data_IF_521977079913
#
_entry.id   IF_521977079913
#
_cell.length_a   1.000
_cell.length_b   1.000
_cell.length_c   1.000
_cell.angle_alpha   90.00
_cell.angle_beta   90.00
_cell.angle_gamma   90.00
#
_symmetry.space_group_name_H-M   'P 1'
#
loop_
_entity.id
_entity.type
_entity.pdbx_description
1 polymer ?
#
# COMPACT_ATOMS: atom_id res chain seq x y z
N UNK A 1 16.77 -9.30 -4.65
CA UNK A 1 17.86 -9.99 -5.28
C UNK A 1 19.37 -9.36 -5.94
N UNK A 2 19.55 -8.00 -6.67
CA UNK A 2 20.00 -7.13 -6.92
C UNK A 2 21.24 -6.65 -6.12
N UNK A 3 20.78 -6.14 -4.68
CA UNK A 3 21.16 -5.59 -3.93
C UNK A 3 22.14 -6.59 -3.16
N UNK A 4 21.73 -8.14 -2.76
CA UNK A 4 22.17 -8.77 -2.08
C UNK A 4 23.63 -9.68 -2.97
N UNK A 5 23.37 -9.48 -4.38
CA UNK A 5 24.59 -9.85 -5.25
C UNK A 5 25.41 -9.34 -5.30
N UNK A 6 25.16 -7.68 -5.38
CA UNK A 6 25.87 -6.72 -5.53
C UNK A 6 27.14 -6.33 -4.30
N UNK A 7 26.50 -6.96 -3.19
CA UNK A 7 27.25 -6.81 -1.80
C UNK A 7 27.80 -7.84 -1.44
N UNK A 8 27.63 -9.18 -1.91
CA UNK A 8 28.48 -10.68 -1.72
C UNK A 8 29.32 -10.03 -2.95
N UNK A 9 29.70 -9.76 -4.70
CA UNK A 9 30.17 -9.44 -5.42
C UNK A 9 31.34 -8.28 -4.68
N UNK A 10 30.80 -7.26 -4.04
CA UNK A 10 31.77 -6.35 -3.58
C UNK A 10 32.82 -6.84 -2.16
N UNK A 11 31.64 -7.87 -1.35
CA UNK A 11 32.27 -8.49 -0.56
C UNK A 11 34.24 -9.18 -0.73
N UNK A 12 33.87 -9.89 -1.81
CA UNK A 12 34.55 -10.55 -2.63
C UNK A 12 35.90 -9.97 -3.53
N UNK A 13 35.38 -8.48 -3.66
CA UNK A 13 36.52 -7.94 -4.52
C UNK A 13 37.52 -7.20 -3.06
N UNK A 14 36.79 -6.83 -2.15
CA UNK A 14 37.67 -6.21 -0.50
C UNK A 14 38.16 -7.32 0.02
N UNK A 15 37.90 -7.93 -0.13
CA UNK A 15 38.26 -9.59 1.12
C UNK A 15 40.01 -10.51 0.33
N UNK A 16 40.76 -9.54 0.49
CA UNK A 16 41.89 -9.97 0.25
C UNK A 16 42.46 -11.39 1.10
N UNK A 17 41.85 -12.11 0.93
CA UNK A 17 41.97 -13.69 2.17
C UNK A 17 41.42 -13.52 3.07
N UNK A 18 40.78 -12.37 4.06
CA UNK A 18 39.74 -13.24 4.90
C UNK A 18 38.22 -12.18 4.89
N UNK A 19 37.34 -12.93 5.07
CA UNK A 19 35.87 -12.91 4.75
C UNK A 19 35.54 -12.83 6.76
N UNK A 20 34.81 -11.28 6.80
CA UNK A 20 34.17 -11.09 8.19
C UNK A 20 32.69 -10.71 7.67
N UNK A 21 32.20 -11.34 8.24
CA UNK A 21 30.56 -10.59 8.79
C UNK A 21 30.36 -9.19 8.61
N UNK A 22 31.53 -8.30 9.55
CA UNK A 22 31.27 -6.88 9.50
C UNK A 22 31.68 -6.55 8.46
N UNK A 23 32.57 -7.14 7.41
CA UNK A 23 32.79 -6.05 6.23
C UNK A 23 31.61 -6.43 5.40
N UNK A 24 31.08 -7.73 5.49
CA UNK A 24 29.43 -7.95 4.52
C UNK A 24 28.12 -7.02 5.15
N UNK A 25 28.10 -6.41 6.14
CA UNK A 25 27.30 -5.79 6.53
C UNK A 25 27.77 -4.47 6.41
N UNK A 26 28.84 -3.83 6.52
CA UNK A 26 29.29 -2.42 5.83
C UNK A 26 29.14 -2.75 4.43
N UNK A 27 29.37 -2.99 3.71
CA UNK A 27 29.26 -3.42 1.91
C UNK A 27 27.85 -3.15 1.70
N UNK A 28 27.09 -3.93 2.43
CA UNK A 28 25.53 -3.93 2.46
C UNK A 28 24.63 -2.73 2.41
N UNK A 29 25.01 -2.45 3.69
CA UNK A 29 24.25 -0.99 4.22
C UNK A 29 25.13 0.34 3.11
N UNK A 30 25.71 0.56 2.76
CA UNK A 30 26.43 0.99 1.65
C UNK A 30 26.37 0.85 0.07
N UNK A 31 25.63 -0.16 -0.01
CA UNK A 31 25.08 -0.74 -1.57
C UNK A 31 23.23 -0.42 -1.22
N UNK A 32 22.63 -0.52 -0.03
CA UNK A 32 21.57 0.02 0.24
C UNK A 32 21.20 1.52 0.25
N UNK A 33 22.20 2.24 0.86
CA UNK A 33 22.43 3.33 0.60
C UNK A 33 22.15 4.11 -0.49
N UNK A 34 23.15 3.50 -1.59
CA UNK A 34 23.40 3.99 -2.85
C UNK A 34 21.83 3.91 -3.49
N UNK A 35 21.23 2.61 -3.29
CA UNK A 35 19.71 2.53 -3.75
C UNK A 35 18.54 4.28 -3.21
N UNK A 36 18.97 4.08 -2.09
CA UNK A 36 18.27 5.03 -1.51
C UNK A 36 18.52 6.51 -2.04
N UNK A 37 19.86 6.50 -2.50
CA UNK A 37 20.22 7.96 -3.13
C UNK A 37 21.45 8.99 -2.10
N UNK A 38 21.60 8.12 -0.95
CA UNK A 38 22.57 8.08 0.01
C UNK A 38 23.96 8.21 -0.68
N UNK A 39 24.82 9.26 -0.19
CA UNK A 39 26.45 9.56 -1.09
C UNK A 39 27.03 7.97 0.18
N UNK A 40 28.20 8.12 -0.39
CA UNK A 40 29.35 6.93 -0.03
C UNK A 40 30.54 7.98 1.40
N UNK A 41 30.40 7.19 2.39
CA UNK A 41 30.90 8.15 3.62
C UNK A 41 32.49 8.45 2.72
N UNK A 42 32.83 7.51 2.05
CA UNK A 42 34.39 7.35 1.60
C UNK A 42 34.50 6.77 0.23
N UNK A 43 35.05 7.62 -0.49
CA UNK A 43 35.14 7.41 -1.89
C UNK A 43 36.56 6.00 -1.70
N UNK A 44 36.42 5.03 -3.06
CA UNK A 44 36.87 3.98 -3.18
C UNK A 44 38.37 4.26 -3.84
N UNK A 45 39.91 4.19 -3.35
CA UNK A 45 40.64 4.91 -4.22
C UNK A 45 41.09 3.64 -5.67
N UNK A 46 40.70 2.49 -5.35
CA UNK A 46 41.00 1.40 -6.23
C UNK A 46 40.41 1.63 -7.78
N UNK A 47 40.70 1.95 -8.71
CA UNK A 47 39.86 1.90 -10.15
C UNK A 47 38.72 1.16 -10.31
N UNK A 48 39.30 -0.52 -9.95
CA UNK A 48 37.82 -1.47 -10.02
C UNK A 48 36.47 -1.24 -9.66
N UNK A 49 36.80 -0.78 -7.87
CA UNK A 49 35.87 -0.65 -7.36
C UNK A 49 35.44 0.62 -7.58
N UNK A 50 35.46 1.67 -8.29
CA UNK A 50 35.20 2.66 -8.68
C UNK A 50 33.99 2.12 -10.01
N UNK A 51 34.58 1.48 -10.93
CA UNK A 51 33.89 1.28 -11.78
C UNK A 51 32.10 0.83 -11.16
N UNK A 52 32.59 -0.23 -10.49
CA UNK A 52 31.30 -1.31 -9.82
C UNK A 52 30.72 -0.25 -9.06
N UNK A 53 31.20 0.70 -8.36
CA UNK A 53 30.06 1.56 -7.54
C UNK A 53 29.32 2.25 -8.68
N UNK A 54 30.32 3.52 -10.00
CA UNK A 54 29.46 3.72 -10.97
C UNK A 54 28.49 3.18 -11.99
N UNK A 55 28.71 1.61 -11.77
CA UNK A 55 27.20 1.25 -12.00
C UNK A 55 26.30 0.95 -11.32
N UNK A 56 26.66 0.60 -10.14
CA UNK A 56 25.54 0.86 -9.25
C UNK A 56 24.82 2.02 -8.97
N UNK A 57 25.33 2.90 -9.19
CA UNK A 57 24.32 4.50 -9.47
C UNK A 57 23.92 4.82 -10.42
N UNK A 58 24.12 4.32 -11.51
CA UNK A 58 23.32 4.29 -12.79
C UNK A 58 22.24 3.35 -12.78
N UNK A 59 22.75 2.12 -12.06
CA UNK A 59 21.46 0.96 -11.88
C UNK A 59 20.82 1.93 -10.99
N UNK A 60 20.69 2.45 -9.58
CA UNK A 60 20.01 3.24 -8.94
C UNK A 60 19.55 4.34 -9.60
N UNK A 61 19.90 5.06 -10.38
CA UNK A 61 19.28 6.34 -11.16
C UNK A 61 17.98 5.59 -12.37
N UNK A 62 18.26 4.75 -13.08
CA UNK A 62 17.59 4.01 -13.87
C UNK A 62 16.27 3.28 -13.37
N UNK A 63 16.38 2.67 -11.96
CA UNK A 63 15.51 1.98 -10.96
C UNK A 63 14.41 3.07 -10.80
N UNK A 64 15.10 4.31 -10.34
CA UNK A 64 14.26 5.20 -9.47
C UNK A 64 13.41 5.88 -10.57
N UNK A 65 13.72 6.29 -11.76
CA UNK A 65 13.46 6.83 -13.13
C UNK A 65 12.03 6.00 -13.42
N UNK A 66 12.69 4.66 -13.40
CA UNK A 66 11.70 4.07 -14.07
C UNK A 66 9.94 3.78 -12.64
N UNK A 67 10.90 3.93 -11.58
CA UNK A 67 9.62 3.66 -10.57
C UNK A 67 8.80 5.10 -10.40
N UNK A 68 9.57 6.29 -11.16
CA UNK A 68 8.60 7.65 -10.17
C UNK A 68 7.79 7.44 -11.72
N UNK A 69 8.17 7.22 -13.43
CA UNK A 69 7.64 7.15 -13.90
C UNK A 69 6.25 6.41 -13.76
N UNK A 70 6.29 5.27 -13.40
CA UNK A 70 5.10 4.40 -13.13
C UNK A 70 4.32 4.45 -11.88
N UNK A 71 4.55 5.25 -11.05
CA UNK A 71 3.90 5.70 -10.18
C UNK A 71 3.21 7.08 -10.55
N UNK A 72 3.61 8.19 -11.25
CA UNK A 72 2.94 9.04 -11.92
C UNK A 72 2.06 8.53 -12.97
N UNK A 73 2.53 7.61 -13.42
CA UNK A 73 1.51 6.98 -14.44
C UNK A 73 0.16 6.25 -13.99
N UNK A 74 0.32 5.89 -12.90
CA UNK A 74 -0.75 5.09 -12.10
C UNK A 74 -1.56 6.00 -10.93
N UNK A 75 -0.69 6.79 -10.98
CA UNK A 75 -1.55 8.51 -9.94
C UNK A 75 -2.28 8.92 -11.37
N UNK A 76 -1.92 9.15 -12.67
CA UNK A 76 -2.39 10.35 -13.48
C UNK A 76 -3.97 9.66 -14.16
N UNK A 77 -3.69 8.31 -14.29
CA UNK A 77 -4.72 7.28 -14.89
C UNK A 77 -5.50 6.33 -13.35
N UNK A 78 -6.58 7.08 -12.89
CA UNK A 78 -6.99 6.68 -11.91
C UNK A 78 -8.43 6.64 -12.53
N UNK A 79 -8.74 5.15 -13.37
CA UNK A 79 -9.76 4.34 -13.63
C UNK A 79 -10.58 3.56 -12.51
N UNK A 80 -11.54 3.96 -12.16
CA UNK A 80 -12.20 3.17 -11.04
C UNK A 80 -12.53 1.60 -11.87
N UNK A 81 -11.85 0.66 -11.14
CA UNK A 81 -11.93 -0.70 -11.65
C UNK A 81 -13.76 -1.40 -11.31
N UNK A 82 -14.30 -1.32 -12.27
CA UNK A 82 -15.23 -1.68 -12.05
C UNK A 82 -15.43 -3.44 -11.98
N UNK A 83 -16.24 -3.86 -10.83
CA UNK A 83 -16.71 -5.46 -10.52
C UNK A 83 -16.99 -6.16 -11.97
N UNK A 84 -17.77 -5.30 -12.57
CA UNK A 84 -18.28 -6.09 -14.11
C UNK A 84 -17.92 -5.26 -14.92
N UNK A 85 -17.75 -6.00 -16.30
CA UNK A 85 -17.86 -4.73 -17.65
C UNK A 85 -18.65 -5.74 -18.51
N UNK A 86 -19.35 -6.68 -18.44
CA UNK A 86 -20.48 -7.70 -19.49
C UNK A 86 -21.43 -7.54 -18.52
N UNK A 87 -22.93 -7.77 -19.22
CA UNK A 87 -24.01 -8.24 -18.88
C UNK A 87 -24.13 -9.55 -18.23
N UNK A 88 -23.22 -10.85 -18.00
CA UNK A 88 -23.40 -11.95 -17.85
C UNK A 88 -22.26 -11.92 -16.39
N UNK A 89 -21.26 -10.46 -16.45
CA UNK A 89 -20.42 -10.57 -15.39
C UNK A 89 -21.54 -10.29 -14.06
N UNK A 90 -22.24 -9.18 -14.47
CA UNK A 90 -23.38 -8.43 -13.58
C UNK A 90 -24.27 -9.40 -13.06
N UNK A 91 -24.80 -10.37 -14.11
CA UNK A 91 -25.68 -10.90 -13.92
C UNK A 91 -25.42 -12.32 -12.18
N UNK A 92 -23.89 -12.97 -12.98
CA UNK A 92 -23.37 -13.71 -12.50
C UNK A 92 -22.66 -13.08 -10.45
N UNK A 93 -22.17 -12.14 -10.73
CA UNK A 93 -21.86 -11.39 -9.76
C UNK A 93 -23.26 -11.21 -8.53
N UNK A 94 -24.66 -10.74 -9.09
CA UNK A 94 -26.15 -10.80 -8.43
C UNK A 94 -25.84 -10.18 -6.92
N UNK A 95 -24.93 -9.18 -6.38
CA UNK A 95 -24.69 -8.18 -5.30
C UNK A 95 -25.49 -7.25 -5.76
N UNK A 96 -25.45 -6.73 -6.79
CA UNK A 96 -26.29 -5.53 -7.70
C UNK A 96 -27.37 -5.29 -7.97
N UNK A 97 -28.80 -4.98 -7.58
CA UNK A 97 -29.94 -5.32 -7.87
C UNK A 97 -30.37 -4.24 -8.64
N UNK A 98 -30.94 -3.86 -9.89
CA UNK A 98 -31.19 -2.99 -10.57
C UNK A 98 -32.68 -2.22 -10.65
N UNK A 99 -32.93 -1.38 -10.99
CA UNK A 99 -34.38 -0.45 -10.97
C UNK A 99 -34.80 0.11 -12.74
N UNK A 100 -35.80 -0.42 -12.97
CA UNK A 100 -36.63 0.36 -14.10
C UNK A 100 -37.59 0.96 -13.80
N UNK A 101 -38.21 2.32 -15.20
CA UNK A 101 -39.28 3.03 -14.45
C UNK A 101 -40.60 2.40 -14.48
N UNK A 102 -40.80 2.44 -13.35
CA UNK A 102 -42.41 2.08 -13.45
C UNK A 102 -43.21 1.59 -14.39
N UNK A 103 -43.95 0.98 -14.29
CA UNK A 103 -44.51 0.72 -15.88
C UNK A 103 -44.34 1.05 -16.87
N UNK A 104 -43.21 1.10 -17.52
CA UNK A 104 -42.50 1.19 -18.78
C UNK A 104 -42.60 0.32 -19.35
N UNK A 105 -41.55 0.14 -20.77
CA UNK A 105 -41.45 -0.95 -21.83
C UNK A 105 -40.57 -1.59 -21.30
N UNK A 106 -39.53 -1.42 -20.65
CA UNK A 106 -38.34 -1.99 -19.75
C UNK A 106 -38.59 -2.69 -18.79
N UNK A 107 -40.05 -2.28 -17.77
CA UNK A 107 -40.64 -3.08 -16.50
C UNK A 107 -41.28 -4.40 -17.52
N UNK A 108 -42.24 -4.44 -18.61
CA UNK A 108 -42.65 -5.56 -19.39
C UNK A 108 -41.45 -6.87 -20.19
N UNK A 109 -40.24 -6.35 -20.29
CA UNK A 109 -39.44 -7.15 -21.04
C UNK A 109 -39.61 -8.85 -20.22
N UNK A 110 -39.64 -9.00 -19.02
CA UNK A 110 -39.89 -10.21 -19.06
C UNK A 110 -40.64 -10.97 -19.50
N UNK A 111 -41.70 -10.52 -20.04
CA UNK A 111 -43.27 -11.28 -20.22
C UNK A 111 -42.97 -11.54 -22.10
N UNK A 112 -42.01 -11.22 -22.63
CA UNK A 112 -41.83 -11.13 -24.05
C UNK A 112 -40.18 -11.54 -24.51
N UNK A 113 -39.22 -11.55 -23.23
CA UNK A 113 -38.03 -11.79 -23.64
C UNK A 113 -38.05 -13.56 -23.50
N UNK A 114 -37.19 -14.56 -24.72
CA UNK A 114 -36.44 -15.84 -24.76
C UNK A 114 -35.41 -15.63 -24.11
N UNK A 115 -34.40 -14.32 -24.22
CA UNK A 115 -32.84 -14.32 -23.56
C UNK A 115 -32.92 -15.13 -22.25
N UNK A 116 -32.25 -16.19 -21.84
CA UNK A 116 -32.02 -16.98 -20.43
C UNK A 116 -31.35 -16.04 -19.65
N UNK A 117 -29.93 -14.90 -19.98
CA UNK A 117 -29.62 -13.90 -19.24
C UNK A 117 -29.93 -12.86 -19.08
N UNK A 118 -30.66 -12.42 -19.80
CA UNK A 118 -32.17 -11.73 -19.54
C UNK A 118 -32.87 -11.89 -18.78
N UNK A 119 -33.46 -12.97 -18.68
CA UNK A 119 -34.73 -13.06 -17.53
C UNK A 119 -33.93 -13.19 -16.33
N UNK A 120 -32.55 -13.93 -15.79
CA UNK A 120 -31.97 -13.95 -14.94
C UNK A 120 -31.27 -12.72 -14.46
N UNK A 121 -31.20 -11.54 -15.18
CA UNK A 121 -30.87 -10.23 -14.69
C UNK A 121 -32.42 -9.67 -14.03
N UNK A 122 -33.48 -10.49 -14.92
CA UNK A 122 -34.64 -9.65 -14.43
C UNK A 122 -34.89 -10.43 -13.00
N UNK A 123 -34.68 -11.38 -12.54
CA UNK A 123 -34.74 -11.86 -11.16
C UNK A 123 -34.07 -10.75 -10.10
N UNK A 124 -33.26 -10.39 -10.73
CA UNK A 124 -32.24 -9.35 -9.44
C UNK A 124 -33.04 -7.75 -9.49
N UNK A 125 -34.38 -7.64 -9.99
CA UNK A 125 -35.26 -6.65 -10.03
C UNK A 125 -35.81 -6.02 -8.86
N UNK A 126 -35.69 -4.86 -8.40
CA UNK A 126 -35.88 -4.38 -7.29
C UNK A 126 -37.50 -4.54 -7.15
N UNK A 127 -38.42 -4.43 -5.96
CA UNK A 127 -39.67 -4.35 -5.64
C UNK A 127 -40.16 -3.52 -6.43
N UNK A 128 -41.52 -3.63 -7.29
CA UNK A 128 -42.50 -2.28 -7.85
C UNK A 128 -42.85 -1.43 -7.06
N UNK A 129 -42.43 -1.46 -5.65
CA UNK A 129 -42.83 -0.36 -4.49
C UNK A 129 -41.68 0.79 -4.56
N UNK A 130 -40.39 0.46 -4.97
CA UNK A 130 -38.98 1.25 -4.98
C UNK A 130 -38.79 1.94 -6.16
N UNK A 131 -39.62 1.04 -7.12
CA UNK A 131 -39.35 1.86 -8.62
C UNK A 131 -39.43 3.21 -8.87
N UNK A 132 -38.90 4.24 -9.65
CA UNK A 132 -39.05 5.47 -9.79
C UNK A 132 -40.26 5.79 -10.72
N UNK A 133 -40.98 6.26 -10.63
CA UNK A 133 -42.10 7.23 -11.42
C UNK A 133 -41.43 8.14 -12.89
N UNK A 134 -40.22 8.79 -12.30
CA UNK A 134 -39.58 9.93 -13.25
C UNK A 134 -37.81 9.17 -13.83
N UNK A 135 -37.66 9.04 -14.86
CA UNK A 135 -36.06 8.83 -15.40
C UNK A 135 -35.00 10.14 -14.23
N UNK A 136 -35.26 10.62 -14.13
CA UNK A 136 -34.12 11.81 -13.15
C UNK A 136 -34.39 11.05 -11.63
N UNK A 137 -35.20 10.86 -10.76
CA UNK A 137 -35.41 10.04 -10.20
C UNK A 137 -34.61 8.72 -9.82
N UNK A 138 -34.88 8.07 -10.56
CA UNK A 138 -33.84 6.90 -11.34
C UNK A 138 -32.96 7.29 -11.07
N UNK A 139 -32.12 8.10 -11.91
CA UNK A 139 -30.40 8.26 -11.78
C UNK A 139 -30.31 8.60 -10.20
N UNK A 140 -31.02 9.73 -9.70
CA UNK A 140 -30.48 9.86 -8.21
C UNK A 140 -30.67 8.75 -7.25
N UNK A 141 -31.22 7.94 -7.31
CA UNK A 141 -31.46 6.81 -6.76
C UNK A 141 -30.46 6.02 -6.76
N UNK A 142 -30.19 5.89 -8.03
CA UNK A 142 -28.60 5.21 -8.44
C UNK A 142 -27.60 5.80 -7.87
N UNK A 143 -27.25 7.08 -8.17
CA UNK A 143 -26.44 7.46 -7.35
C UNK A 143 -26.35 7.64 -6.25
N UNK A 144 -27.23 7.65 -4.89
CA UNK A 144 -27.41 7.50 -3.33
C UNK A 144 -27.27 6.22 -3.30
N UNK A 145 -27.33 5.18 -3.92
CA UNK A 145 -27.24 3.48 -3.33
C UNK A 145 -26.10 3.02 -4.15
N UNK A 146 -24.95 2.71 -3.08
CA UNK A 146 -24.08 1.95 -4.07
C UNK A 146 -24.08 0.70 -4.87
N UNK A 147 -24.89 -0.26 -4.46
CA UNK A 147 -24.93 -1.33 -5.15
C UNK A 147 -26.45 -1.62 -6.02
N UNK A 148 -26.68 -0.60 -6.71
CA UNK A 148 -27.81 -0.10 -7.98
C UNK A 148 -27.33 0.36 -8.98
N UNK A 149 -28.24 -0.42 -10.08
CA UNK A 149 -27.85 -0.38 -11.28
C UNK A 149 -29.29 0.25 -11.83
N UNK A 150 -29.23 1.30 -12.98
CA UNK A 150 -30.83 1.72 -13.98
C UNK A 150 -30.50 0.76 -14.77
N UNK A 151 -31.64 0.50 -15.40
CA UNK A 151 -31.63 -0.19 -16.91
C UNK A 151 -32.44 0.66 -17.86
N UNK A 152 -32.25 1.22 -18.32
CA UNK A 152 -32.73 2.73 -19.31
C UNK A 152 -31.67 2.48 -21.03
N UNK A 153 -32.72 3.10 -22.07
CA UNK A 153 -31.73 3.37 -22.94
C UNK A 153 -30.86 4.37 -22.95
N UNK A 154 -29.96 4.66 -23.72
CA UNK A 154 -28.49 5.88 -23.59
C UNK A 154 -29.09 6.81 -24.16
N UNK A 155 -30.30 7.18 -24.91
CA UNK A 155 -30.65 8.56 -25.53
C UNK A 155 -31.23 9.64 -24.20
N UNK A 156 -31.70 8.60 -22.93
CA UNK A 156 -32.36 9.17 -21.46
C UNK A 156 -31.08 9.49 -21.19
N UNK A 157 -29.84 9.00 -20.77
CA UNK A 157 -28.97 9.72 -20.16
C UNK A 157 -28.29 11.10 -20.56
N UNK A 158 -28.44 10.84 -21.93
CA UNK A 158 -27.68 11.83 -22.95
C UNK A 158 -28.83 13.15 -22.41
N UNK A 159 -29.77 13.00 -22.38
CA UNK A 159 -30.96 13.80 -22.31
C UNK A 159 -30.88 14.65 -21.24
N UNK A 160 -30.62 13.81 -20.12
CA UNK A 160 -30.83 14.51 -18.75
C UNK A 160 -29.17 14.02 -17.90
N UNK A 161 -28.51 13.88 -18.54
CA UNK A 161 -26.90 14.11 -18.20
C UNK A 161 -26.90 15.72 -17.19
N UNK A 162 -27.34 16.78 -17.46
CA UNK A 162 -27.09 17.90 -16.47
C UNK A 162 -27.73 17.94 -15.05
N UNK A 163 -28.73 17.09 -15.25
CA UNK A 163 -29.33 16.35 -13.55
C UNK A 163 -28.61 15.06 -13.31
N UNK A 164 -27.57 14.62 -13.16
CA UNK A 164 -26.95 13.86 -13.08
C UNK A 164 -25.87 14.31 -12.13
N UNK A 165 -25.57 13.88 -10.73
CA UNK A 165 -24.56 14.31 -10.13
C UNK A 165 -23.37 13.54 -10.20
N UNK A 166 -23.53 12.12 -10.43
CA UNK A 166 -22.81 11.28 -10.12
C UNK A 166 -22.16 10.81 -11.56
N UNK A 167 -20.71 10.02 -11.65
CA UNK A 167 -20.50 9.31 -12.55
C UNK A 167 -20.63 8.27 -12.71
N UNK A 168 -21.21 7.93 -13.82
CA UNK A 168 -22.28 6.87 -14.67
C UNK A 168 -21.59 5.99 -15.86
N UNK A 169 -21.34 4.96 -15.28
CA UNK A 169 -20.86 3.94 -16.84
C UNK A 169 -22.06 2.71 -17.09
N UNK A 170 -21.94 2.67 -18.50
CA UNK A 170 -22.77 1.86 -18.97
C UNK A 170 -22.50 0.82 -19.26
N UNK A 171 -23.21 -0.58 -19.13
CA UNK A 171 -22.79 -1.91 -19.80
C UNK A 171 -24.02 -2.04 -20.56
N UNK A 172 -23.64 -2.63 -22.00
CA UNK A 172 -23.70 -3.00 -22.84
C UNK A 172 -25.02 -4.37 -23.30
N UNK A 173 -26.17 -4.03 -23.29
CA UNK A 173 -26.76 -5.53 -22.85
C UNK A 173 -27.58 -6.19 -24.35
N UNK A 174 -26.58 -5.50 -25.33
CA UNK A 174 -26.91 -6.02 -26.56
C UNK A 174 -28.53 -5.84 -27.09
N UNK A 175 -29.48 -5.24 -26.29
CA UNK A 175 -30.47 -5.30 -27.39
C UNK A 175 -30.77 -3.85 -27.80
N UNK A 176 -31.54 -3.53 -28.83
CA UNK A 176 -31.44 -2.26 -29.71
C UNK A 176 -33.12 -2.50 -29.31
N UNK A 177 -33.45 -1.04 -28.63
CA UNK A 177 -34.40 -0.27 -29.17
C UNK A 177 -34.84 0.45 -30.22
N UNK A 178 -36.03 0.30 -29.98
CA UNK A 178 -36.98 1.34 -31.77
C UNK A 178 -37.28 2.17 -31.36
N UNK A 179 -37.71 3.34 -31.65
CA UNK A 179 -38.71 4.03 -31.97
C UNK A 179 -39.59 4.62 -32.77
N UNK A 180 -40.75 4.45 -32.83
CA UNK A 180 -41.43 4.89 -34.22
C UNK A 180 -42.64 5.79 -33.45
N UNK A 181 -42.90 6.13 -34.95
CA UNK A 181 -44.15 7.26 -34.93
C UNK A 181 -45.47 6.69 -34.28
N UNK A 182 -46.06 6.96 -33.97
CA UNK A 182 -47.66 5.71 -33.27
C UNK A 182 -48.91 6.37 -34.22
N UNK A 183 -49.35 5.79 -34.95
CA UNK A 183 -50.97 5.92 -35.63
C UNK A 183 -52.10 5.15 -35.21
N UNK A 184 -53.22 5.86 -35.07
CA UNK A 184 -54.49 5.23 -35.34
C UNK A 184 -54.35 3.97 -36.58
N UNK A 185 -55.46 2.67 -35.81
CA UNK A 185 -54.73 1.52 -36.61
C UNK A 185 -55.98 1.87 -37.99
N UNK A 186 -55.30 1.69 -39.31
CA UNK A 186 -55.93 2.34 -40.38
C UNK A 186 -55.55 3.54 -40.96
N UNK A 187 -54.83 4.44 -40.61
CA UNK A 187 -54.34 5.73 -40.73
C UNK A 187 -54.18 5.83 -42.36
N UNK A 188 -54.52 6.72 -42.80
CA UNK A 188 -54.55 6.82 -44.31
C UNK A 188 -52.92 7.64 -44.41
N UNK A 189 -52.45 8.06 -43.58
CA UNK A 189 -51.10 8.95 -43.70
C UNK A 189 -50.18 8.02 -43.26
N UNK A 190 -50.21 6.58 -42.94
CA UNK A 190 -49.34 5.80 -42.30
C UNK A 190 -48.41 5.32 -43.48
N UNK A 191 -48.73 5.11 -44.87
CA UNK A 191 -47.60 4.85 -45.81
C UNK A 191 -47.07 6.25 -46.59
N UNK A 192 -47.90 7.34 -46.41
CA UNK A 192 -46.77 8.56 -46.68
C UNK A 192 -45.80 8.99 -45.75
N UNK A 193 -45.91 8.71 -43.82
CA UNK A 193 -44.73 9.10 -43.04
C UNK A 193 -43.91 8.25 -43.14
N UNK A 194 -44.08 7.25 -43.61
CA UNK A 194 -43.29 5.76 -43.51
C UNK A 194 -42.38 6.15 -44.39
N UNK A 195 -42.95 6.74 -45.80
CA UNK A 195 -42.15 6.95 -47.26
C UNK A 195 -41.09 8.11 -46.66
N UNK A 196 -41.50 9.39 -46.03
CA UNK A 196 -40.44 10.29 -45.29
C UNK A 196 -39.67 10.11 -44.50
N UNK A 197 -40.02 9.91 -43.37
CA UNK A 197 -39.26 9.16 -42.34
C UNK A 197 -37.75 7.99 -42.93
N UNK A 198 -38.52 7.03 -43.91
CA UNK A 198 -37.07 6.42 -44.99
C UNK A 198 -36.18 7.54 -45.21
N UNK A 199 -36.74 8.62 -45.93
CA UNK A 199 -35.91 9.18 -46.95
C UNK A 199 -35.40 10.31 -45.85
N UNK A 200 -35.72 10.71 -44.77
CA UNK A 200 -35.40 11.96 -43.72
C UNK A 200 -33.89 10.22 -43.33
N UNK A 201 -34.00 9.27 -42.97
CA UNK A 201 -32.82 8.05 -42.91
C UNK A 201 -31.41 8.09 -43.70
N UNK A 202 -31.82 8.06 -44.83
CA UNK A 202 -31.17 7.56 -45.98
C UNK A 202 -30.48 9.43 -46.07
N UNK A 203 -30.97 10.15 -46.60
CA UNK A 203 -30.56 11.75 -46.67
C UNK A 203 -29.51 12.05 -45.54
N UNK A 204 -29.39 11.64 -44.24
CA UNK A 204 -28.61 11.62 -43.02
C UNK A 204 -29.27 13.04 -42.34
N UNK A 205 -30.35 13.32 -42.44
CA UNK A 205 -31.55 14.00 -41.78
C UNK A 205 -31.87 14.13 -40.85
N UNK A 206 -32.06 12.72 -40.10
CA UNK A 206 -32.01 11.88 -38.74
C UNK A 206 -30.66 12.32 -38.05
N UNK A 207 -29.60 11.87 -38.38
CA UNK A 207 -28.16 12.08 -37.99
C UNK A 207 -28.11 13.54 -37.20
N UNK A 208 -28.08 14.28 -38.62
CA UNK A 208 -27.79 16.10 -38.02
C UNK A 208 -29.04 16.40 -37.24
N UNK A 209 -30.06 16.14 -37.28
CA UNK A 209 -31.13 16.03 -35.92
C UNK A 209 -30.32 15.55 -34.55
N UNK A 210 -30.08 14.54 -35.02
CA UNK A 210 -29.66 13.58 -33.25
C UNK A 210 -28.26 14.53 -32.96
N UNK A 211 -27.61 14.52 -34.11
CA UNK A 211 -26.49 15.56 -33.53
C UNK A 211 -26.63 17.20 -32.91
N UNK A 212 -27.78 17.64 -33.87
CA UNK A 212 -28.06 18.91 -33.18
C UNK A 212 -28.84 19.26 -31.33
N UNK A 213 -29.34 18.04 -31.57
CA UNK A 213 -30.29 18.22 -30.30
C UNK A 213 -29.96 17.39 -28.80
N UNK A 214 -29.16 15.80 -29.13
CA UNK A 214 -28.64 15.38 -28.22
C UNK A 214 -27.23 15.29 -28.26
N UNK A 215 -26.46 16.10 -29.32
CA UNK A 215 -25.00 16.05 -29.18
C UNK A 215 -24.48 16.99 -28.21
N UNK A 216 -25.24 18.22 -27.81
CA UNK A 216 -24.75 18.91 -26.87
C UNK A 216 -24.33 17.76 -25.62
N UNK A 217 -23.27 17.54 -25.53
CA UNK A 217 -22.67 17.58 -24.29
C UNK A 217 -22.49 18.85 -24.00
N UNK A 218 -23.07 18.89 -23.19
CA UNK A 218 -22.35 20.06 -22.23
C UNK A 218 -21.38 19.49 -21.71
N UNK A 219 -20.50 19.97 -22.09
CA UNK A 219 -18.96 20.15 -22.18
C UNK A 219 -18.86 20.43 -20.62
N UNK A 220 -19.52 19.83 -19.57
CA UNK A 220 -18.47 19.53 -18.19
C UNK A 220 -17.47 18.75 -18.52
N UNK A 221 -16.51 18.70 -19.72
CA UNK A 221 -15.16 18.51 -19.88
C UNK A 221 -14.52 19.63 -19.21
N UNK A 222 -13.94 18.59 -17.98
CA UNK A 222 -12.29 19.26 -17.51
C UNK A 222 -12.60 19.94 -15.73
N UNK A 223 -13.51 19.35 -15.24
CA UNK A 223 -13.15 18.97 -14.11
C UNK A 223 -12.95 18.03 -14.33
N UNK A 224 -11.19 17.94 -14.77
CA UNK A 224 -10.46 16.66 -13.97
C UNK A 224 -10.13 16.64 -12.85
N UNK A 225 -11.11 15.82 -11.80
CA UNK A 225 -10.53 15.86 -10.64
C UNK A 225 -9.37 15.41 -10.73
N UNK A 226 -8.24 15.74 -10.57
CA UNK A 226 -7.09 15.21 -10.37
C UNK A 226 -7.47 14.37 -9.00
N UNK A 227 -7.32 13.23 -9.13
CA UNK A 227 -7.56 12.19 -7.77
C UNK A 227 -6.60 13.20 -6.89
N UNK A 228 -6.69 14.11 -5.55
CA UNK A 228 -6.85 14.26 -4.80
C UNK A 228 -5.65 13.16 -4.07
N UNK A 229 -4.57 12.77 -4.08
CA UNK A 229 -3.93 11.64 -2.78
C UNK A 229 -4.25 12.06 -1.82
N UNK A 230 -5.42 10.99 -1.30
CA UNK A 230 -5.82 11.07 -0.09
C UNK A 230 -4.25 10.15 1.31
N UNK A 231 -4.93 10.89 2.40
CA UNK A 231 -3.85 10.46 3.47
C UNK A 231 -3.81 8.75 3.33
N UNK A 232 -5.33 8.13 3.11
CA UNK A 232 -5.11 6.26 2.88
C UNK A 232 -4.14 6.08 1.94
N UNK A 233 -4.10 6.65 1.30
CA UNK A 233 -3.17 6.14 0.21
C UNK A 233 -1.47 6.22 0.69
N UNK A 234 -1.41 7.21 1.47
CA UNK A 234 -0.25 7.36 1.83
C UNK A 234 0.29 6.36 3.02
N UNK A 235 -0.87 5.95 3.74
CA UNK A 235 -1.16 5.21 5.12
C UNK A 235 -0.11 4.21 5.34
N UNK A 236 -0.16 3.36 4.49
CA UNK A 236 1.08 2.46 4.62
C UNK A 236 2.59 2.76 4.75
N UNK A 237 2.36 3.59 4.11
CA UNK A 237 4.25 3.85 3.97
C UNK A 237 4.66 4.79 5.54
N UNK A 238 3.32 5.62 6.21
CA UNK A 238 3.78 6.23 7.13
C UNK A 238 3.78 5.12 8.46
N UNK A 239 3.13 4.02 8.18
CA UNK A 239 3.36 2.81 9.06
C UNK A 239 4.18 2.49 9.20
N UNK A 240 5.20 2.18 8.08
CA UNK A 240 6.32 1.73 7.63
C UNK A 240 7.00 2.05 8.71
N UNK A 241 7.56 3.70 8.42
CA UNK A 241 7.94 4.48 9.02
C UNK A 241 7.78 4.37 10.71
N UNK A 242 6.61 4.51 10.93
CA UNK A 242 6.78 4.57 12.56
C UNK A 242 6.95 3.21 13.18
N UNK A 243 6.51 1.99 12.39
CA UNK A 243 7.06 0.62 12.56
C UNK A 243 8.53 0.66 12.86
N UNK A 244 9.38 1.13 12.07
CA UNK A 244 10.81 1.27 11.78
C UNK A 244 11.61 1.99 13.22
N UNK A 245 10.89 2.95 13.35
CA UNK A 245 11.08 3.87 14.63
C UNK A 245 11.49 3.11 15.69
N UNK A 246 9.93 2.41 15.98
CA UNK A 246 9.64 2.05 17.32
C UNK A 246 10.78 0.65 17.35
N UNK A 247 10.97 -0.02 16.64
CA UNK A 247 12.21 -0.75 16.26
C UNK A 247 13.61 -0.67 16.47
N UNK A 248 14.20 0.55 15.93
CA UNK A 248 15.40 0.78 15.93
C UNK A 248 15.13 1.45 17.84
N UNK A 249 14.16 1.98 18.71
CA UNK A 249 13.84 2.39 19.67
C UNK A 249 14.37 1.42 20.66
N UNK A 250 13.13 0.06 20.54
CA UNK A 250 13.60 -1.26 20.89
C UNK A 250 15.24 -1.70 21.33
N UNK A 251 15.62 -1.99 19.72
CA UNK A 251 17.01 -2.17 19.16
C UNK A 251 18.25 -1.37 20.36
N UNK A 252 17.69 -0.04 20.42
CA UNK A 252 18.79 0.73 21.06
C UNK A 252 18.48 0.15 22.75
N UNK A 253 17.18 0.31 22.93
CA UNK A 253 17.47 -0.02 24.56
C UNK A 253 17.98 -1.49 25.03
N UNK A 254 17.84 -2.17 24.00
CA UNK A 254 18.39 -3.90 23.92
C UNK A 254 19.88 -3.64 24.36
N UNK A 255 20.77 -2.81 23.65
CA UNK A 255 21.92 -2.21 23.74
C UNK A 255 22.58 -1.77 25.00
N UNK A 256 21.88 -0.90 25.25
CA UNK A 256 22.11 0.10 26.55
C UNK A 256 22.18 -1.14 27.46
N UNK A 257 20.88 -1.83 27.60
CA UNK A 257 20.60 -2.80 28.71
C UNK A 257 21.70 -3.34 28.86
N UNK A 258 21.76 -4.61 27.79
CA UNK A 258 23.42 -5.12 27.40
C UNK A 258 24.92 -4.95 27.64
N UNK A 259 24.99 -3.54 27.47
CA UNK A 259 26.52 -2.47 28.00
C UNK A 259 26.22 -1.93 29.84
N UNK A 260 25.06 -1.94 30.06
CA UNK A 260 25.18 -1.53 31.36
C UNK A 260 24.84 -3.00 32.44
N UNK A 261 24.83 -4.00 31.57
CA UNK A 261 24.92 -5.71 31.93
C UNK A 261 26.22 -5.86 32.71
N UNK A 262 26.47 -5.93 31.62
CA UNK A 262 28.36 -6.10 30.91
C UNK A 262 28.93 -5.27 31.70
N UNK A 263 28.89 -3.45 31.52
CA UNK A 263 29.45 -2.87 32.84
C UNK A 263 29.45 -3.38 33.87
N UNK A 264 28.12 -3.30 34.56
CA UNK A 264 28.20 -3.88 35.83
C UNK A 264 29.12 -5.36 36.22
N UNK A 265 28.75 -6.15 35.35
CA UNK A 265 29.68 -7.47 35.41
C UNK A 265 30.95 -7.54 35.57
N UNK A 266 31.75 -6.42 34.61
CA UNK A 266 32.96 -6.02 34.40
C UNK A 266 33.51 -5.33 35.96
N UNK A 267 32.56 -4.19 36.30
CA UNK A 267 33.16 -3.57 37.38
C UNK A 267 32.56 -4.44 39.07
N UNK A 268 31.78 -5.23 39.12
CA UNK A 268 31.75 -6.23 39.88
C UNK A 268 32.92 -7.28 40.01
N UNK A 269 32.70 -7.60 38.63
CA UNK A 269 34.41 -8.64 39.00
C UNK A 269 35.83 -7.79 39.23
N UNK A 270 35.73 -6.56 38.84
CA UNK A 270 36.84 -5.72 39.52
C UNK A 270 37.21 -5.14 41.38
N UNK A 271 35.51 -4.97 41.80
CA UNK A 271 35.53 -4.94 42.91
C UNK A 271 35.60 -6.36 43.50
N UNK A 272 35.36 -7.14 43.45
CA UNK A 272 35.87 -8.50 43.80
C UNK A 272 37.28 -8.75 44.11
N UNK A 273 37.85 -8.94 42.56
CA UNK A 273 38.76 -8.39 42.81
C UNK A 273 40.37 -7.92 43.35
N UNK A 274 39.39 -6.46 43.75
CA UNK A 274 39.84 -5.89 44.79
C UNK A 274 39.46 -5.67 46.34
N UNK A 275 38.52 -6.25 46.32
CA UNK A 275 38.00 -6.60 47.76
C UNK A 275 39.36 -7.78 48.20
N UNK A 276 39.04 -9.28 47.14
CA UNK A 276 40.47 -10.21 47.82
C UNK A 276 41.53 -9.78 47.76
N UNK A 277 42.20 -9.12 46.95
CA UNK A 277 43.35 -8.33 47.16
C UNK A 277 43.67 -7.63 48.74
N UNK A 278 42.73 -6.74 49.26
CA UNK A 278 42.80 -5.92 50.37
C UNK A 278 42.60 -7.30 51.63
N UNK A 279 41.77 -8.50 51.43
CA UNK A 279 41.85 -9.32 52.24
C UNK A 279 42.57 -9.94 52.58
N UNK A 280 43.40 -10.35 51.33
CA UNK A 280 44.91 -11.05 51.65
C UNK A 280 46.10 -9.98 52.22
N UNK A 281 45.97 -9.16 51.84
CA UNK A 281 47.18 -7.93 52.89
C UNK A 281 46.22 -8.41 54.03
N UNK A 282 45.23 -7.67 54.63
CA UNK A 282 44.73 -7.82 55.88
C UNK A 282 44.69 -9.46 56.50
N UNK A 283 44.76 -10.48 55.82
CA UNK A 283 45.27 -11.32 56.39
C UNK A 283 46.94 -11.67 56.59
N UNK A 284 47.35 -11.40 55.77
CA UNK A 284 49.17 -11.22 56.21
C UNK A 284 49.74 -10.67 57.35
N UNK A 285 48.79 -8.86 57.09
CA UNK A 285 49.35 -7.87 58.20
C UNK A 285 49.02 -8.40 59.96
N UNK A 286 47.83 -9.40 59.91
CA UNK A 286 47.71 -10.39 60.62
C UNK A 286 47.98 -11.49 61.13
N UNK A 287 48.62 -12.30 60.32
CA UNK A 287 49.69 -12.97 60.64
C UNK A 287 51.13 -12.52 60.91
N UNK A 288 51.29 -11.14 60.40
CA UNK A 288 52.69 -10.47 61.13
C UNK A 288 52.34 -9.79 62.65
N UNK A 289 51.52 -9.60 63.12
CA UNK A 289 51.15 -8.67 63.96
C UNK A 289 50.71 -10.23 65.34
N UNK A 290 50.25 -11.64 65.05
CA UNK A 290 50.55 -12.50 65.97
C UNK A 290 51.78 -13.39 65.53
N UNK A 291 52.66 -13.09 64.94
CA UNK A 291 54.06 -13.48 64.71
C UNK A 291 54.78 -12.53 66.11
N UNK A 292 54.49 -11.08 65.99
CA UNK A 292 55.45 -10.49 66.97
C UNK A 292 54.49 -10.57 68.14
N UNK A 293 53.20 -10.81 68.40
CA UNK A 293 52.88 -11.27 69.57
C UNK A 293 53.42 -12.43 70.37
N UNK A 294 53.35 -13.51 69.48
CA UNK A 294 53.93 -14.85 69.96
C UNK A 294 55.49 -14.28 71.00
N UNK A 295 56.29 -13.50 69.77
CA UNK A 295 58.32 -13.10 70.07
C UNK A 295 57.97 -12.33 71.00
N UNK A 296 56.72 -11.84 71.43
CA UNK A 296 56.89 -10.71 72.78
C UNK A 296 56.30 -11.92 73.76
N UNK A 297 55.33 -12.54 73.54
CA UNK A 297 54.97 -13.67 74.85
C UNK A 297 55.89 -14.38 75.50
N UNK A 298 57.07 -14.82 73.98
CA UNK A 298 57.87 -16.09 74.62
C UNK A 298 59.30 -15.00 75.25
N UNK A 299 59.60 -13.54 74.68
CA UNK A 299 60.42 -12.91 75.62
C UNK A 299 59.99 -12.23 76.79
N UNK A 300 58.58 -12.18 77.38
CA UNK A 300 58.28 -12.04 78.78
C UNK A 300 58.43 -13.65 79.75
N UNK A 301 58.29 -14.67 79.10
CA UNK A 301 58.41 -15.99 79.48
C UNK A 301 59.66 -15.90 79.74
N UNK A 302 61.36 -15.53 78.87
CA UNK A 302 62.28 -15.66 79.10
C UNK A 302 62.58 -14.41 80.19
N UNK A 303 62.41 -13.67 80.48
CA UNK A 303 61.92 -12.45 81.28
C UNK A 303 61.78 -12.70 82.50
N UNK A 304 60.90 -13.86 82.90
CA UNK A 304 60.34 -14.17 84.19
C UNK A 304 61.08 -15.28 85.02
N UNK A 305 61.91 -16.19 84.09
CA UNK A 305 62.28 -17.32 85.07
C UNK A 305 63.61 -17.10 86.38
N UNK A 306 62.80 -16.89 87.33
CA UNK A 306 64.18 -16.87 88.93
C UNK A 306 65.27 -17.57 88.56
N UNK A 307 66.68 -17.09 88.64
CA UNK A 307 67.82 -17.72 88.70
C UNK A 307 67.73 -18.55 90.06
N UNK A 308 68.43 -19.56 89.86
CA UNK A 308 67.97 -21.09 90.91
C UNK A 308 69.29 -21.82 90.73
N UNK A 309 69.90 -22.00 91.58
CA UNK A 309 71.56 -22.39 92.18
C UNK A 309 71.13 -24.00 91.02
N UNK A 310 72.64 -24.59 90.82
CA UNK A 310 72.91 -25.83 90.26
C UNK A 310 73.58 -26.15 91.42
N UNK A 311 73.45 -27.74 91.66
CA UNK A 311 74.25 -28.39 92.34
C UNK A 311 75.36 -28.74 91.38
#
# INVERSE_FOLDING_TARGET
>A
MIIITTSILLTFMKAKGYFSLRLLFDNYISVWGIYCQQGLPEFPKESPIRLVFLSLYISSIIILAVYSASLISYLALSTPRLPFSTLEGYVKDGTYKFIVMRNSAEYDVPSRAKDAILLKMYDLLEKKAFLPHRLSEGFKQMCEKSNLAFYTTEVFHQAINFQIKCNVVYIDTGRIDNLAMTLTKGNPYTSFINYHLRRFQLNGVMGKLKNKYLSKKLDFSGYMSYGVVDLSDITPSLTMVGASMIVALLVLIIEKGYYLYNNRSKNNKLAIKKFNYNLGVRNQLQKRNNQNLTININQKLYNTRPIGYWP
#
